data_IF_851956457017
#
_entry.id   IF_851956457017
#
_cell.length_a   1.000
_cell.length_b   1.000
_cell.length_c   1.000
_cell.angle_alpha   90.00
_cell.angle_beta   90.00
_cell.angle_gamma   90.00
#
_symmetry.space_group_name_H-M   'P 1'
#
loop_
_entity.id
_entity.type
_entity.pdbx_description
1 polymer ?
#
# COMPACT_ATOMS: atom_id res chain seq x y z
N UNK A 1 -10.71 6.74 -2.89
CA UNK A 1 -10.41 7.15 -4.23
C UNK A 1 -9.59 7.84 -4.40
N UNK A 2 -8.28 7.81 -4.86
CA UNK A 2 -6.95 8.36 -5.13
C UNK A 2 -7.37 9.96 -5.48
N UNK A 3 -7.36 10.59 -4.17
CA UNK A 3 -7.76 12.20 -4.71
C UNK A 3 -7.13 12.81 -5.57
N UNK A 4 -5.44 12.82 -5.69
CA UNK A 4 -4.93 13.07 -7.05
C UNK A 4 -5.56 12.43 -8.59
N UNK A 5 -5.77 10.95 -8.55
CA UNK A 5 -5.99 10.68 -9.74
C UNK A 5 -6.69 11.44 -10.51
N UNK A 6 -8.06 11.95 -9.77
CA UNK A 6 -9.17 12.46 -10.09
C UNK A 6 -8.61 14.07 -10.60
N UNK A 7 -8.22 14.96 -9.96
CA UNK A 7 -6.89 16.01 -10.57
C UNK A 7 -6.60 15.96 -11.80
N UNK A 8 -5.75 14.83 -11.53
CA UNK A 8 -5.23 14.55 -13.38
C UNK A 8 -6.50 14.34 -14.35
N UNK A 9 -7.54 13.51 -13.83
CA UNK A 9 -8.01 13.41 -15.48
C UNK A 9 -9.25 14.66 -15.23
N UNK A 10 -9.40 15.84 -14.05
CA UNK A 10 -10.25 16.59 -14.57
C UNK A 10 -9.67 17.99 -15.70
N UNK A 11 -7.79 18.09 -15.26
CA UNK A 11 -7.00 18.67 -15.99
C UNK A 11 -6.75 18.09 -17.18
N UNK A 12 -6.80 16.64 -17.54
CA UNK A 12 -6.64 16.96 -19.26
C UNK A 12 -7.58 16.66 -19.63
N UNK A 13 -9.12 16.89 -19.02
CA UNK A 13 -10.42 16.81 -19.97
C UNK A 13 -10.59 19.03 -20.36
N UNK A 14 -9.92 19.70 -19.22
CA UNK A 14 -9.93 21.39 -19.62
C UNK A 14 -9.00 21.27 -20.10
N UNK A 15 -8.09 20.65 -20.87
CA UNK A 15 -6.90 20.70 -21.41
C UNK A 15 -7.28 20.63 -22.58
N UNK A 16 -7.70 19.43 -22.65
CA UNK A 16 -8.14 19.14 -24.19
C UNK A 16 -9.69 20.11 -25.04
N UNK A 17 -10.18 20.58 -23.71
CA UNK A 17 -10.76 21.72 -24.64
C UNK A 17 -10.60 23.09 -25.17
N UNK A 18 -9.41 23.54 -23.82
CA UNK A 18 -8.95 24.27 -24.14
C UNK A 18 -7.81 24.15 -25.42
N UNK A 19 -7.40 23.48 -25.97
CA UNK A 19 -6.53 23.29 -27.03
C UNK A 19 -7.68 22.91 -28.52
N UNK A 20 -9.05 22.54 -27.94
CA UNK A 20 -9.89 22.51 -28.99
C UNK A 20 -10.07 23.58 -30.10
N UNK A 21 -10.58 24.74 -28.72
CA UNK A 21 -11.62 25.78 -29.50
C UNK A 21 -10.54 26.95 -29.44
N UNK A 22 -8.63 26.72 -29.00
CA UNK A 22 -7.97 27.27 -29.67
C UNK A 22 -8.39 29.63 -28.94
N UNK A 23 -8.38 29.59 -27.61
CA UNK A 23 -8.28 30.71 -27.43
C UNK A 23 -9.42 31.89 -27.60
N UNK A 24 -10.28 31.38 -28.76
CA UNK A 24 -11.11 32.45 -29.20
C UNK A 24 -12.49 31.97 -28.93
N UNK A 25 -13.06 31.40 -28.34
CA UNK A 25 -14.38 31.23 -27.78
C UNK A 25 -14.13 30.49 -26.23
N UNK A 26 -14.02 31.44 -25.54
CA UNK A 26 -14.24 31.53 -23.96
C UNK A 26 -15.10 30.86 -23.31
N UNK A 27 -16.27 30.56 -23.99
CA UNK A 27 -17.98 29.98 -23.60
C UNK A 27 -17.15 28.34 -23.91
N UNK A 28 -16.56 28.25 -24.78
CA UNK A 28 -16.44 26.47 -25.20
C UNK A 28 -15.37 26.20 -24.10
N UNK A 29 -14.44 26.50 -23.52
CA UNK A 29 -13.41 25.91 -22.80
C UNK A 29 -13.80 26.66 -21.52
N UNK A 30 -14.11 27.05 -21.06
CA UNK A 30 -14.52 27.54 -19.48
C UNK A 30 -15.73 26.52 -19.06
N UNK A 31 -15.94 26.33 -17.96
CA UNK A 31 -17.11 25.27 -17.44
C UNK A 31 -17.38 25.69 -15.86
N UNK A 32 -18.83 25.94 -15.70
CA UNK A 32 -19.29 25.66 -14.52
C UNK A 32 -19.06 24.43 -13.69
N UNK A 33 -18.88 24.25 -12.68
CA UNK A 33 -19.15 23.33 -11.65
C UNK A 33 -20.10 21.62 -12.07
N UNK A 34 -21.28 22.81 -12.15
CA UNK A 34 -22.61 21.95 -13.05
C UNK A 34 -22.21 20.90 -14.25
N UNK A 35 -21.69 21.85 -15.30
CA UNK A 35 -21.12 21.85 -16.67
C UNK A 35 -20.52 20.46 -16.48
N UNK A 36 -19.04 20.46 -15.42
CA UNK A 36 -18.50 19.67 -15.32
C UNK A 36 -18.75 18.21 -14.66
N UNK A 37 -19.72 18.05 -13.92
CA UNK A 37 -20.30 17.09 -13.45
C UNK A 37 -21.36 16.12 -14.46
N UNK A 38 -21.80 16.98 -14.90
CA UNK A 38 -22.33 16.72 -15.93
C UNK A 38 -21.79 15.85 -17.08
N UNK A 39 -20.61 16.65 -17.40
CA UNK A 39 -19.67 15.80 -18.64
C UNK A 39 -18.75 14.84 -18.34
N UNK A 40 -18.58 14.91 -16.86
CA UNK A 40 -17.68 13.96 -16.64
C UNK A 40 -18.39 12.52 -15.52
N UNK A 41 -19.44 13.03 -15.45
CA UNK A 41 -20.66 11.79 -14.68
C UNK A 41 -20.04 11.69 -13.21
N UNK A 42 -20.16 13.31 -12.73
CA UNK A 42 -19.13 12.58 -11.32
C UNK A 42 -20.27 14.13 -10.33
N UNK A 43 -20.54 13.89 -9.38
CA UNK A 43 -21.06 14.41 -7.93
C UNK A 43 -20.94 16.28 -8.23
N UNK A 44 -21.41 16.85 -8.18
CA UNK A 44 -20.90 18.40 -8.18
C UNK A 44 -20.21 18.45 -7.10
N UNK A 45 -20.53 18.15 -5.68
CA UNK A 45 -19.55 18.70 -4.64
C UNK A 45 -18.19 17.95 -4.49
N UNK A 46 -18.54 17.02 -5.48
CA UNK A 46 -17.03 16.31 -5.48
C UNK A 46 -16.01 17.08 -6.57
N UNK A 47 -16.46 17.72 -7.74
CA UNK A 47 -16.08 18.33 -8.44
C UNK A 47 -15.77 19.51 -8.19
N UNK A 48 -16.85 20.31 -6.84
CA UNK A 48 -16.47 21.52 -6.03
C UNK A 48 -14.50 21.54 -5.27
N UNK A 49 -14.76 20.18 -4.82
CA UNK A 49 -14.43 20.11 -3.83
C UNK A 49 -12.46 19.58 -4.45
N UNK A 50 -12.53 19.22 -6.13
CA UNK A 50 -11.62 19.33 -6.64
C UNK A 50 -11.30 20.30 -7.21
N UNK A 51 -11.79 21.19 -7.63
CA UNK A 51 -11.94 22.62 -8.02
C UNK A 51 -10.80 23.70 -7.35
N UNK A 52 -11.24 23.02 -6.02
CA UNK A 52 -10.68 24.45 -4.97
C UNK A 52 -9.66 23.71 -5.00
N UNK A 53 -9.44 22.40 -4.67
CA UNK A 53 -7.63 22.03 -4.55
C UNK A 53 -6.77 22.17 -5.52
N UNK A 54 -7.84 22.15 -6.78
CA UNK A 54 -6.79 22.71 -8.02
C UNK A 54 -6.69 24.02 -8.17
N UNK A 55 -7.31 25.34 -7.73
CA UNK A 55 -6.63 26.56 -7.24
C UNK A 55 -6.09 26.45 -6.39
N UNK A 56 -5.99 25.96 -5.49
CA UNK A 56 -4.62 26.01 -4.30
C UNK A 56 -3.50 25.52 -4.94
N UNK A 57 -3.11 24.99 -6.24
CA UNK A 57 -2.19 24.65 -6.68
C UNK A 57 -1.73 25.04 -8.27
N UNK A 58 -2.69 26.68 -8.08
CA UNK A 58 -2.88 27.25 -9.66
C UNK A 58 -3.08 26.83 -11.15
N UNK A 59 -3.76 25.61 -10.88
CA UNK A 59 -4.02 24.76 -12.10
C UNK A 59 -5.00 25.03 -12.58
N UNK A 60 -6.15 26.13 -12.15
CA UNK A 60 -6.83 26.06 -12.53
C UNK A 60 -7.61 27.78 -11.89
N UNK A 61 -8.17 28.83 -13.22
CA UNK A 61 -8.55 29.93 -12.73
C UNK A 61 -10.15 30.10 -12.81
N UNK A 62 -11.04 30.75 -12.02
CA UNK A 62 -12.44 31.36 -12.23
C UNK A 62 -12.69 32.42 -12.45
N UNK A 63 -13.48 32.65 -13.56
CA UNK A 63 -13.94 33.67 -13.87
C UNK A 63 -15.79 33.60 -13.72
N UNK A 64 -15.68 34.67 -13.11
CA UNK A 64 -17.41 34.98 -12.59
C UNK A 64 -18.58 34.43 -13.74
N UNK A 65 -18.15 34.67 -15.17
CA UNK A 65 -19.06 35.14 -15.85
C UNK A 65 -18.98 33.79 -16.59
N UNK A 66 -17.69 32.76 -16.62
CA UNK A 66 -17.76 31.98 -17.92
C UNK A 66 -17.37 30.71 -16.98
N UNK A 67 -16.78 30.26 -16.25
CA UNK A 67 -16.67 29.33 -14.74
C UNK A 67 -15.35 29.11 -14.61
N UNK A 68 -15.12 27.88 -14.59
CA UNK A 68 -13.58 27.53 -14.80
C UNK A 68 -12.44 26.97 -15.51
N UNK A 69 -11.42 27.53 -15.74
CA UNK A 69 -10.56 27.49 -16.71
C UNK A 69 -9.20 26.51 -16.30
N UNK A 70 -8.42 26.00 -17.38
CA UNK A 70 -7.06 25.27 -17.15
C UNK A 70 -6.32 26.41 -17.50
N UNK A 71 -5.29 26.81 -16.40
CA UNK A 71 -4.77 27.73 -16.40
C UNK A 71 -3.25 27.26 -17.18
N UNK A 72 -2.29 27.98 -17.69
CA UNK A 72 -1.09 27.26 -17.83
C UNK A 72 -0.08 26.58 -17.21
N UNK A 73 -0.24 26.89 -15.81
CA UNK A 73 0.91 26.10 -14.88
C UNK A 73 -0.21 24.77 -14.72
N UNK A 74 -1.49 25.07 -14.72
CA UNK A 74 -2.23 23.48 -15.02
C UNK A 74 -2.02 23.10 -16.01
N UNK A 75 -1.67 23.39 -17.01
CA UNK A 75 -1.44 22.55 -18.62
C UNK A 75 0.38 22.20 -18.25
N UNK A 76 1.25 22.83 -17.66
CA UNK A 76 2.32 22.29 -17.03
C UNK A 76 2.12 21.29 -16.47
N UNK A 77 1.15 21.19 -15.25
CA UNK A 77 1.58 20.42 -14.47
C UNK A 77 0.56 19.04 -14.97
N UNK A 78 -0.45 19.29 -15.70
CA UNK A 78 -1.13 18.17 -16.12
C UNK A 78 0.02 17.02 -16.95
N UNK A 79 0.82 18.13 -18.35
CA UNK A 79 1.79 17.14 -19.16
C UNK A 79 2.40 16.68 -18.13
N UNK A 80 3.29 17.16 -16.93
CA UNK A 80 4.33 16.87 -16.27
C UNK A 80 3.99 15.67 -15.25
N UNK A 81 2.12 15.45 -15.13
CA UNK A 81 2.12 14.16 -14.36
C UNK A 81 2.07 14.12 -13.18
N UNK A 82 2.02 15.51 -12.67
CA UNK A 82 2.46 16.39 -11.37
C UNK A 82 1.50 15.81 -10.16
N UNK A 83 0.41 15.09 -10.41
CA UNK A 83 -0.57 15.04 -9.57
C UNK A 83 -0.43 13.02 -9.75
N UNK A 84 -0.16 12.45 -10.75
CA UNK A 84 0.04 11.10 -10.72
C UNK A 84 1.35 10.59 -9.85
N UNK A 85 2.34 11.64 -9.99
CA UNK A 85 3.81 11.36 -9.09
C UNK A 85 3.09 11.88 -7.51
N UNK A 86 2.57 12.80 -7.33
CA UNK A 86 2.04 13.51 -5.76
C UNK A 86 0.75 12.10 -5.26
N UNK A 87 0.09 11.46 -6.00
CA UNK A 87 -0.25 10.47 -5.59
C UNK A 87 -0.07 8.75 -5.28
N UNK A 88 1.66 8.87 -5.85
CA UNK A 88 2.20 7.47 -5.80
C UNK A 88 3.23 7.84 -4.84
N UNK A 89 3.22 9.05 -4.73
CA UNK A 89 4.85 9.54 -3.27
C UNK A 89 3.69 9.18 -1.59
N UNK A 90 2.37 9.70 -1.68
CA UNK A 90 1.75 8.94 -0.46
C UNK A 90 1.64 7.96 -0.55
N UNK A 91 1.40 6.88 -1.48
CA UNK A 91 0.99 5.58 -1.26
C UNK A 91 2.55 5.05 -0.88
N UNK A 92 4.11 5.18 -1.40
CA UNK A 92 4.96 5.30 -0.84
C UNK A 92 5.37 5.66 0.48
N UNK A 93 5.27 6.14 0.85
CA UNK A 93 5.05 6.79 2.57
C UNK A 93 4.74 6.02 3.23
N UNK A 94 2.94 5.34 3.03
CA UNK A 94 2.23 4.44 3.73
C UNK A 94 2.79 2.53 3.26
N UNK A 95 3.24 2.43 2.38
CA UNK A 95 4.41 1.18 2.20
C UNK A 95 5.23 1.50 2.69
N UNK A 96 6.10 2.54 3.53
CA UNK A 96 7.18 2.17 4.15
C UNK A 96 6.93 2.30 5.38
N UNK A 97 5.63 2.50 5.75
CA UNK A 97 5.47 2.53 7.22
C UNK A 97 4.68 1.11 7.68
N UNK A 98 4.29 0.71 6.85
CA UNK A 98 3.84 -1.00 6.97
C UNK A 98 4.99 -2.31 6.57
N UNK A 99 5.72 -1.80 5.49
CA UNK A 99 6.88 -2.43 5.85
C UNK A 99 7.87 -2.93 7.06
N UNK A 100 7.74 -1.01 7.61
CA UNK A 100 8.68 -1.02 8.88
C UNK A 100 7.95 -1.98 10.43
N UNK A 101 6.86 -2.24 10.48
CA UNK A 101 5.58 -2.75 11.22
C UNK A 101 5.80 -4.20 10.75
N UNK A 102 6.02 -4.55 9.61
CA UNK A 102 5.58 -5.78 9.09
C UNK A 102 7.01 -6.82 9.55
N UNK A 103 8.29 -6.56 9.13
CA UNK A 103 9.52 -6.99 9.00
C UNK A 103 10.02 -7.39 10.39
N UNK A 104 10.07 -6.37 11.47
CA UNK A 104 9.96 -7.02 13.03
C UNK A 104 9.04 -8.02 13.67
N UNK A 105 8.32 -8.07 12.83
CA UNK A 105 6.60 -9.19 13.65
C UNK A 105 7.70 -10.50 12.55
N UNK A 106 7.61 -10.77 11.01
CA UNK A 106 8.09 -11.22 10.70
C UNK A 106 9.64 -12.09 11.26
N UNK A 107 10.69 -10.84 11.64
CA UNK A 107 11.80 -11.62 12.51
C UNK A 107 11.45 -12.40 13.91
N UNK A 108 9.85 -12.11 14.33
CA UNK A 108 9.89 -12.25 15.87
C UNK A 108 8.97 -13.73 15.34
N UNK A 109 8.48 -14.00 14.62
CA UNK A 109 7.43 -15.34 14.04
C UNK A 109 8.86 -16.14 13.32
N UNK A 110 10.30 -15.88 12.87
CA UNK A 110 11.03 -16.76 12.41
C UNK A 110 11.84 -17.15 13.63
N UNK A 111 12.03 -16.40 14.34
CA UNK A 111 12.57 -16.69 15.91
C UNK A 111 11.57 -18.11 16.85
N UNK A 112 10.43 -17.24 16.96
CA UNK A 112 9.81 -18.58 18.06
C UNK A 112 9.66 -19.56 16.71
N UNK A 113 9.76 -19.48 15.46
CA UNK A 113 9.75 -21.07 14.60
C UNK A 113 11.05 -21.99 14.77
N UNK A 114 11.80 -21.02 14.81
CA UNK A 114 13.09 -21.19 15.16
C UNK A 114 14.00 -22.12 16.79
N UNK A 115 12.82 -21.59 17.57
CA UNK A 115 13.44 -21.98 19.06
C UNK A 115 12.13 -23.19 18.63
N UNK A 116 11.04 -23.44 18.29
CA UNK A 116 9.86 -24.76 18.39
C UNK A 116 10.84 -25.36 17.61
N UNK A 117 11.41 -25.58 16.47
CA UNK A 117 11.88 -26.85 16.09
C UNK A 117 13.19 -26.86 16.51
N UNK A 118 14.07 -26.40 17.36
CA UNK A 118 15.16 -27.00 18.24
C UNK A 118 14.62 -27.48 19.28
N UNK A 119 13.71 -27.40 20.43
CA UNK A 119 12.74 -28.02 21.31
C UNK A 119 12.26 -28.78 20.75
N UNK A 120 11.52 -29.18 19.54
CA UNK A 120 11.06 -30.33 19.25
C UNK A 120 12.31 -31.85 18.81
N UNK A 121 13.73 -30.91 17.88
CA UNK A 121 14.80 -31.79 17.96
C UNK A 121 15.14 -32.76 19.13
N UNK A 122 15.23 -31.30 20.28
CA UNK A 122 16.08 -31.58 21.79
C UNK A 122 15.17 -32.72 22.45
N UNK A 123 14.10 -32.48 22.27
CA UNK A 123 12.97 -33.95 22.78
C UNK A 123 12.87 -34.73 22.18
N UNK A 124 12.92 -34.94 20.85
CA UNK A 124 13.59 -36.56 20.08
C UNK A 124 14.87 -36.89 20.97
N UNK A 125 15.87 -36.39 20.75
CA UNK A 125 17.23 -36.11 21.91
C UNK A 125 17.29 -37.31 22.68
N UNK A 126 16.13 -36.72 23.99
CA UNK A 126 16.12 -36.80 25.25
C UNK A 126 15.12 -38.35 25.17
N UNK A 127 14.30 -38.40 24.17
CA UNK A 127 13.27 -39.68 24.02
C UNK A 127 14.49 -40.52 23.57
N UNK A 128 15.00 -40.88 23.09
CA UNK A 128 15.96 -41.76 22.21
C UNK A 128 17.14 -42.33 23.34
N UNK A 129 17.91 -40.92 24.08
CA UNK A 129 18.40 -41.22 25.21
C UNK A 129 18.37 -42.16 26.27
N UNK A 130 16.96 -41.79 26.54
CA UNK A 130 15.98 -42.32 28.00
C UNK A 130 15.97 -44.01 27.36
N UNK A 131 15.35 -44.00 25.77
CA UNK A 131 15.38 -45.41 25.38
C UNK A 131 16.60 -45.95 25.71
N UNK A 132 17.86 -45.64 25.39
CA UNK A 132 19.20 -46.14 25.38
C UNK A 132 19.39 -46.85 26.85
N UNK A 133 18.97 -45.44 27.77
CA UNK A 133 19.47 -45.93 28.87
C UNK A 133 18.46 -46.92 29.75
N UNK A 134 17.30 -47.33 29.53
CA UNK A 134 16.51 -47.89 29.91
C UNK A 134 16.81 -49.66 29.48
N UNK A 135 17.07 -49.77 28.03
CA UNK A 135 17.96 -50.63 27.54
C UNK A 135 19.24 -51.52 28.20
N UNK A 136 20.22 -50.29 28.49
CA UNK A 136 21.15 -50.66 29.18
C UNK A 136 20.65 -51.42 30.53
N UNK A 137 19.71 -50.77 31.52
CA UNK A 137 19.60 -50.91 32.95
C UNK A 137 18.81 -52.32 32.88
N UNK A 138 18.33 -52.57 32.16
CA UNK A 138 17.75 -53.85 31.93
C UNK A 138 18.28 -55.15 31.51
N UNK A 139 19.63 -54.72 30.57
CA UNK A 139 20.60 -55.89 29.98
C UNK A 139 21.39 -56.10 31.42
N UNK A 140 21.64 -55.11 32.42
CA UNK A 140 22.45 -54.73 33.43
C UNK A 140 21.92 -55.76 34.47
N UNK A 141 20.21 -55.41 35.14
CA UNK A 141 19.25 -56.20 35.39
C UNK A 141 19.53 -57.52 35.66
N UNK A 142 19.34 -57.96 34.49
CA UNK A 142 19.39 -59.43 33.84
C UNK A 142 20.87 -60.08 33.75
N UNK A 143 21.71 -59.38 33.57
CA UNK A 143 23.02 -60.18 34.20
C UNK A 143 23.19 -59.83 35.27
N UNK A 144 22.79 -58.96 36.33
CA UNK A 144 22.72 -59.36 37.91
C UNK A 144 22.53 -60.34 38.60
N UNK A 145 21.07 -60.92 37.94
CA UNK A 145 19.95 -62.14 38.26
C UNK A 145 20.65 -63.30 37.82
N UNK A 146 21.25 -63.35 36.44
CA UNK A 146 21.80 -64.62 36.03
C UNK A 146 23.54 -64.69 36.81
N UNK A 147 24.20 -63.97 37.20
CA UNK A 147 25.03 -64.28 38.31
C UNK A 147 24.66 -64.47 39.63
N UNK A 148 23.69 -64.05 39.90
CA UNK A 148 23.09 -64.61 41.40
C UNK A 148 22.38 -65.89 41.27
N UNK A 149 22.12 -66.38 40.33
CA UNK A 149 21.39 -67.65 40.16
C UNK A 149 22.51 -68.89 39.73
N UNK A 150 23.42 -68.39 39.78
CA UNK A 150 25.32 -69.64 39.71
C UNK A 150 25.56 -69.33 41.04
N UNK A 151 25.44 -68.83 42.12
CA UNK A 151 25.84 -68.83 43.32
C UNK A 151 25.15 -69.77 43.99
#
# INVERSE_FOLDING_TARGET
MNKYKFHHKLLTFLKEKYETYNMEDVSKYCFTSEQLGKQLNINVNKIEEVLFSLKEFDCVDYSKNSGFKISDNGIKKQLNRFFIYKGNENIKLNLKDIVQIIIPLLSLLIATLAIYCKFDKFNKENENEIIKLKNKIEILENKSFQNKEKK
#
